data_IF_415878830934
#
_entry.id   IF_415878830934
#
_cell.length_a   1.000
_cell.length_b   1.000
_cell.length_c   1.000
_cell.angle_alpha   90.00
_cell.angle_beta   90.00
_cell.angle_gamma   90.00
#
_symmetry.space_group_name_H-M   'P 1'
#
loop_
_entity.id
_entity.type
_entity.pdbx_description
1 polymer ?
#
# COMPACT_ATOMS: atom_id res chain seq x y z
N UNK A 1 13.43 -9.12 9.99
CA UNK A 1 14.70 -8.09 10.51
C UNK A 1 14.58 -6.64 11.14
N UNK A 2 14.98 -6.33 11.83
CA UNK A 2 14.90 -4.04 12.27
C UNK A 2 16.00 -3.76 11.23
N UNK A 3 15.44 -3.44 9.98
CA UNK A 3 16.66 -2.63 9.49
C UNK A 3 17.36 -1.44 10.39
N UNK A 4 19.04 -1.55 9.63
CA UNK A 4 19.98 -1.14 10.78
C UNK A 4 19.74 0.36 11.24
N UNK A 5 18.56 1.32 10.32
CA UNK A 5 18.60 2.88 10.66
C UNK A 5 17.51 2.36 11.41
N UNK A 6 16.42 1.78 11.46
CA UNK A 6 15.15 1.33 12.65
C UNK A 6 15.95 1.54 13.87
N UNK A 7 16.98 0.70 14.04
CA UNK A 7 17.76 0.58 15.29
C UNK A 7 18.21 1.60 15.92
N UNK A 8 18.57 2.91 14.86
CA UNK A 8 18.50 4.19 15.85
C UNK A 8 17.65 4.99 16.68
N UNK A 9 16.44 4.53 16.06
CA UNK A 9 15.06 4.73 17.05
C UNK A 9 15.02 4.57 18.29
N UNK A 10 15.08 5.37 18.84
CA UNK A 10 14.80 4.87 20.94
C UNK A 10 13.55 4.36 21.13
N UNK A 11 13.43 3.26 21.60
CA UNK A 11 12.05 2.35 21.36
C UNK A 11 10.99 2.82 22.61
N UNK A 12 11.36 3.38 23.50
CA UNK A 12 10.81 3.90 24.71
C UNK A 12 9.83 4.92 24.53
N UNK A 13 10.21 5.65 23.15
CA UNK A 13 9.28 6.46 23.09
C UNK A 13 8.20 6.78 21.77
N UNK A 14 8.31 5.09 21.21
CA UNK A 14 7.42 4.74 20.36
C UNK A 14 6.06 4.52 20.86
N UNK A 15 4.88 4.95 20.82
CA UNK A 15 3.60 4.16 20.93
C UNK A 15 3.40 2.69 20.66
N UNK A 16 2.88 2.17 22.25
CA UNK A 16 2.82 1.08 22.21
C UNK A 16 1.31 0.64 21.29
N UNK A 17 0.66 -0.92 21.10
CA UNK A 17 -0.60 -0.53 20.43
C UNK A 17 -1.82 0.13 20.33
N UNK A 18 -2.05 0.46 21.85
CA UNK A 18 -3.30 0.89 22.75
C UNK A 18 -3.65 2.59 21.78
N UNK A 19 -1.85 3.42 21.97
CA UNK A 19 -1.43 4.57 21.38
C UNK A 19 -2.34 4.59 20.24
N UNK A 20 -0.88 3.56 19.58
CA UNK A 20 -1.17 3.31 18.17
C UNK A 20 -3.07 3.66 17.60
N UNK A 21 -3.55 2.85 18.16
CA UNK A 21 -5.00 3.28 17.97
C UNK A 21 -5.55 4.08 18.36
N UNK A 22 -5.42 4.60 19.52
CA UNK A 22 -6.04 6.16 19.64
C UNK A 22 -5.84 6.87 18.32
N UNK A 23 -4.34 6.97 18.79
CA UNK A 23 -4.71 7.82 17.14
C UNK A 23 -4.56 7.65 15.86
N UNK A 24 -4.71 6.52 15.36
CA UNK A 24 -5.56 6.24 14.28
C UNK A 24 -6.96 6.58 13.93
N UNK A 25 -8.18 6.71 15.57
CA UNK A 25 -9.02 6.87 15.55
C UNK A 25 -9.20 8.09 15.50
N UNK A 26 -8.18 8.98 16.21
CA UNK A 26 -8.25 10.53 16.07
C UNK A 26 -7.75 11.26 14.48
N UNK A 27 -6.66 10.54 14.36
CA UNK A 27 -6.49 10.99 12.39
C UNK A 27 -8.28 10.51 11.82
N UNK A 28 -8.96 9.28 11.87
CA UNK A 28 -9.67 9.24 11.26
C UNK A 28 -11.37 10.37 11.67
N UNK A 29 -11.17 10.00 13.05
CA UNK A 29 -12.72 10.92 13.31
C UNK A 29 -12.17 12.60 12.75
N UNK A 30 -10.89 13.25 12.19
CA UNK A 30 -10.77 14.93 12.08
C UNK A 30 -10.78 14.65 10.45
N UNK A 31 -10.17 13.38 9.66
CA UNK A 31 -10.50 13.54 8.23
C UNK A 31 -12.07 13.29 8.05
N UNK A 32 -12.91 12.30 8.41
CA UNK A 32 -13.97 12.59 8.49
C UNK A 32 -15.08 13.84 8.68
N UNK A 33 -14.18 14.49 10.37
CA UNK A 33 -14.77 15.91 10.34
C UNK A 33 -14.39 16.87 9.34
N UNK A 34 -13.65 16.73 8.34
CA UNK A 34 -13.39 17.65 7.58
C UNK A 34 -13.16 17.24 5.77
N UNK A 35 -14.55 16.19 6.03
CA UNK A 35 -15.44 15.86 4.62
C UNK A 35 -14.98 14.41 3.84
N UNK A 36 -13.76 13.79 4.57
CA UNK A 36 -13.11 12.91 3.74
C UNK A 36 -13.69 11.58 4.41
N UNK A 37 -13.96 10.55 3.25
CA UNK A 37 -14.71 9.36 3.80
C UNK A 37 -13.75 7.75 3.89
N UNK A 38 -13.22 6.92 4.59
CA UNK A 38 -12.82 5.71 4.97
C UNK A 38 -12.80 5.05 3.79
N UNK A 39 -11.63 5.01 2.76
CA UNK A 39 -11.86 3.99 1.69
C UNK A 39 -11.53 2.41 2.23
N UNK A 40 -10.45 2.39 3.34
CA UNK A 40 -10.22 1.42 4.16
C UNK A 40 -9.04 1.34 5.35
N UNK A 41 -8.54 0.46 5.30
CA UNK A 41 -7.14 0.47 6.61
C UNK A 41 -6.75 2.13 6.87
N UNK A 42 -5.80 2.32 5.93
CA UNK A 42 -5.27 3.83 6.10
C UNK A 42 -5.69 5.01 5.04
N UNK A 43 -6.87 4.61 4.27
CA UNK A 43 -6.98 5.43 2.98
C UNK A 43 -8.00 6.39 3.34
N UNK A 44 -8.09 7.71 2.66
CA UNK A 44 -9.53 8.49 3.14
C UNK A 44 -9.58 9.46 1.95
N UNK A 45 -10.48 9.58 0.83
CA UNK A 45 -10.88 9.79 -0.01
C UNK A 45 -12.25 11.36 -0.39
N UNK A 46 -12.22 12.08 -0.24
CA UNK A 46 -13.30 12.97 -1.04
C UNK A 46 -14.42 12.25 -1.81
N UNK A 47 -15.98 12.89 -1.49
CA UNK A 47 -17.05 12.26 -1.53
C UNK A 47 -17.08 12.05 -3.36
N UNK A 48 -16.49 12.69 -4.53
CA UNK A 48 -16.19 12.76 -5.32
C UNK A 48 -15.38 12.13 -6.01
N UNK A 49 -13.89 11.76 -5.17
CA UNK A 49 -13.17 10.87 -5.46
C UNK A 49 -13.41 9.29 -6.27
N UNK A 50 -12.42 9.31 -7.16
CA UNK A 50 -12.87 7.88 -7.69
C UNK A 50 -12.45 6.13 -6.98
N UNK A 51 -11.97 6.77 -5.96
CA UNK A 51 -11.52 5.50 -4.58
C UNK A 51 -13.22 5.55 -4.12
N UNK A 52 -13.48 6.72 -3.74
CA UNK A 52 -15.04 6.61 -2.98
C UNK A 52 -15.92 6.08 -3.79
N UNK A 53 -15.76 6.66 -4.90
CA UNK A 53 -16.86 6.14 -6.01
C UNK A 53 -17.17 4.45 -6.12
N UNK A 54 -15.89 4.46 -6.63
CA UNK A 54 -15.49 2.90 -7.07
C UNK A 54 -16.14 1.90 -5.54
N UNK A 55 -15.86 2.40 -4.25
CA UNK A 55 -16.26 1.76 -2.86
C UNK A 55 -17.77 1.75 -3.07
N UNK A 56 -18.41 2.84 -3.47
CA UNK A 56 -20.19 3.05 -3.28
C UNK A 56 -20.51 1.86 -4.43
N UNK A 57 -19.42 1.46 -5.75
CA UNK A 57 -20.34 0.86 -6.37
C UNK A 57 -19.43 -0.63 -6.46
N UNK A 58 -18.96 -1.11 -5.26
CA UNK A 58 -18.50 -2.35 -4.95
C UNK A 58 -17.23 -2.91 -5.97
N UNK A 59 -16.96 -1.81 -6.52
CA UNK A 59 -16.11 -1.52 -7.68
C UNK A 59 -14.47 -1.70 -7.07
N UNK A 60 -14.50 -1.30 -5.94
CA UNK A 60 -12.94 -1.11 -5.09
C UNK A 60 -12.15 -2.02 -5.69
N UNK A 61 -10.95 -2.09 -5.29
CA UNK A 61 -9.88 -3.18 -5.46
C UNK A 61 -8.89 -2.91 -4.44
N UNK A 62 -8.01 -3.55 -4.31
CA UNK A 62 -6.53 -3.12 -3.34
C UNK A 62 -5.61 -4.45 -4.28
N UNK A 63 -4.65 -3.51 -4.48
CA UNK A 63 -3.53 -4.42 -4.95
C UNK A 63 -1.89 -4.23 -4.07
N UNK A 64 -0.86 -4.57 -4.29
CA UNK A 64 0.32 -4.15 -3.80
C UNK A 64 0.72 -3.25 -3.52
N UNK A 65 -0.09 -1.57 -4.24
CA UNK A 65 0.27 -0.18 -4.40
C UNK A 65 -0.73 0.33 -3.40
N UNK A 66 -1.73 -0.37 -3.24
CA UNK A 66 -2.84 0.35 -2.13
C UNK A 66 -4.30 0.15 -3.28
N UNK A 67 -5.43 0.59 -2.47
CA UNK A 67 -6.32 1.28 -3.29
C UNK A 67 -6.69 1.42 -4.64
N UNK A 68 -7.42 1.02 -5.45
CA UNK A 68 -7.48 1.46 -7.14
C UNK A 68 -9.09 0.94 -7.70
N UNK A 69 -9.37 1.99 -7.93
CA UNK A 69 -10.93 1.95 -8.90
C UNK A 69 -10.16 1.65 -9.95
N UNK A 70 -9.44 1.30 -10.54
CA UNK A 70 -9.02 0.87 -11.89
C UNK A 70 -9.64 -0.93 -11.87
N UNK A 71 -10.10 -1.12 -13.15
CA UNK A 71 -10.49 -2.61 -13.24
C UNK A 71 -9.63 -3.27 -13.90
N UNK A 72 -8.29 -3.01 -14.54
CA UNK A 72 -7.13 -3.89 -15.37
C UNK A 72 -7.15 -4.79 -14.27
N UNK A 73 -6.62 -6.01 -15.22
CA UNK A 73 -6.56 -7.55 -14.50
C UNK A 73 -5.27 -7.66 -14.42
N UNK A 74 -4.15 -7.42 -15.54
CA UNK A 74 -2.86 -6.94 -15.78
C UNK A 74 -2.27 -5.95 -15.31
N UNK A 75 -1.25 -6.62 -14.47
CA UNK A 75 0.11 -5.48 -14.10
C UNK A 75 1.38 -5.66 -13.97
N UNK A 76 2.14 -4.73 -14.39
CA UNK A 76 3.39 -5.68 -14.99
C UNK A 76 4.66 -4.49 -14.27
N UNK A 77 4.90 -5.59 -13.13
CA UNK A 77 5.68 -4.72 -12.43
C UNK A 77 7.41 -4.36 -12.97
N UNK A 78 7.84 -3.50 -12.90
CA UNK A 78 9.05 -2.96 -13.59
C UNK A 78 10.34 -2.55 -11.98
N UNK A 79 11.53 -3.11 -11.85
CA UNK A 79 12.06 -2.84 -11.13
C UNK A 79 12.06 -4.00 -9.83
N UNK A 80 13.45 -3.97 -8.98
CA UNK A 80 13.66 -5.26 -8.47
C UNK A 80 12.73 -5.00 -7.35
N UNK A 81 11.79 -6.17 -6.56
CA UNK A 81 10.67 -6.51 -5.74
C UNK A 81 9.00 -6.16 -6.09
N UNK A 82 9.24 -5.46 -7.33
CA UNK A 82 7.90 -5.00 -8.39
C UNK A 82 7.27 -6.52 -8.42
N UNK A 83 5.62 -6.03 -8.11
CA UNK A 83 4.31 -6.95 -7.83
C UNK A 83 3.80 -7.20 -8.86
N UNK A 84 3.72 -8.14 -10.10
CA UNK A 84 2.96 -7.90 -11.10
C UNK A 84 1.64 -9.11 -11.18
N UNK A 85 0.56 -8.90 -11.87
CA UNK A 85 -0.17 -9.55 -11.61
C UNK A 85 -1.02 -9.84 -13.23
N UNK A 86 -0.60 -11.45 -13.80
CA UNK A 86 -1.34 -11.77 -14.99
C UNK A 86 -2.49 -12.99 -15.23
N UNK A 87 -4.12 -12.42 -15.69
CA UNK A 87 -4.50 -13.70 -14.74
C UNK A 87 -5.03 -13.76 -13.29
N UNK A 88 -4.77 -14.81 -13.23
CA UNK A 88 -5.01 -15.43 -11.69
C UNK A 88 -3.76 -15.50 -11.41
N UNK A 89 -2.95 -15.54 -12.02
CA UNK A 89 -0.99 -15.53 -11.18
C UNK A 89 -0.05 -13.96 -10.49
N UNK A 90 0.34 -14.25 -9.83
CA UNK A 90 1.08 -13.26 -9.10
C UNK A 90 2.63 -13.62 -9.34
N UNK A 91 3.28 -12.73 -9.83
CA UNK A 91 4.85 -12.15 -9.95
C UNK A 91 5.72 -11.93 -9.37
N UNK A 92 6.49 -11.71 -8.80
CA UNK A 92 7.69 -11.08 -8.24
C UNK A 92 9.15 -11.05 -8.68
N UNK A 93 9.19 -10.01 -9.19
CA UNK A 93 10.89 -9.72 -9.41
C UNK A 93 11.51 -10.17 -8.14
N UNK A 94 13.14 -10.04 -8.67
CA UNK A 94 13.96 -10.26 -7.65
C UNK A 94 13.98 -9.23 -6.91
N UNK A 95 13.92 -9.42 -5.31
CA UNK A 95 13.65 -8.63 -4.43
C UNK A 95 14.86 -7.80 -4.23
N UNK A 96 16.38 -8.27 -4.41
CA UNK A 96 17.17 -6.99 -3.97
C UNK A 96 17.74 -6.69 -5.64
N UNK A 97 18.09 -5.43 -5.66
CA UNK A 97 18.29 -4.67 -6.87
C UNK A 97 19.62 -5.30 -7.39
N UNK A 98 20.75 -6.10 -6.74
CA UNK A 98 21.97 -6.82 -7.37
C UNK A 98 21.60 -7.80 -7.96
N UNK A 99 20.66 -8.70 -7.89
CA UNK A 99 19.67 -10.07 -8.06
C UNK A 99 19.22 -9.46 -9.42
N UNK A 100 17.93 -8.81 -9.08
CA UNK A 100 17.36 -8.18 -10.32
C UNK A 100 18.22 -7.20 -11.34
N UNK A 101 19.40 -6.90 -11.24
CA UNK A 101 20.32 -6.44 -12.45
C UNK A 101 20.95 -7.33 -12.80
N UNK A 102 21.52 -8.60 -12.13
CA UNK A 102 21.99 -9.69 -12.71
C UNK A 102 21.10 -10.46 -13.88
N UNK A 103 19.83 -10.64 -13.32
CA UNK A 103 18.92 -11.27 -14.15
C UNK A 103 18.76 -10.94 -15.04
N UNK A 104 18.80 -9.25 -15.41
CA UNK A 104 18.19 -8.39 -16.51
C UNK A 104 19.48 -8.26 -17.85
N UNK A 105 20.56 -8.67 -17.23
CA UNK A 105 22.17 -8.45 -18.37
C UNK A 105 22.36 -9.54 -18.47
N UNK A 106 21.56 -10.89 -17.88
CA UNK A 106 21.97 -12.15 -18.37
C UNK A 106 20.90 -12.28 -19.39
N UNK A 107 19.77 -11.47 -19.67
CA UNK A 107 18.19 -11.65 -20.39
C UNK A 107 17.56 -12.58 -19.64
N UNK A 108 17.85 -12.60 -18.21
CA UNK A 108 16.08 -13.09 -17.12
C UNK A 108 15.60 -12.36 -17.04
#
# INVERSE_FOLDING_TARGET
>A
SVIKNQRLIEQAGLPDGDVRAEQAAAVAETLVGAGYREIGLDHFALPDDELALAQKTGRLRRNSLGYSADTCKTVIGFGASAIGRVGEGYVQNEVTRDSYARHIASGR
#
